data_IF_494551547616
#
_entry.id   IF_494551547616
#
_cell.length_a   1.000
_cell.length_b   1.000
_cell.length_c   1.000
_cell.angle_alpha   90.00
_cell.angle_beta   90.00
_cell.angle_gamma   90.00
#
_symmetry.space_group_name_H-M   'P 1'
#
loop_
_entity.id
_entity.type
_entity.pdbx_description
1 polymer ?
#
# COMPACT_ATOMS: atom_id res chain seq x y z
N UNK A 1 26.63 3.90 24.76
CA UNK A 1 26.20 3.58 23.31
C UNK A 1 24.50 3.39 23.43
N UNK A 2 24.07 3.86 22.36
CA UNK A 2 22.60 4.11 22.70
C UNK A 2 22.41 2.75 22.22
N UNK A 3 21.15 2.17 22.46
CA UNK A 3 20.92 0.90 21.92
C UNK A 3 19.68 1.11 21.05
N UNK A 4 19.58 1.98 20.02
CA UNK A 4 19.20 2.23 18.83
C UNK A 4 19.70 1.81 17.79
N UNK A 5 20.98 1.84 18.06
CA UNK A 5 21.92 1.16 17.15
C UNK A 5 21.92 0.24 16.52
N UNK A 6 21.67 -0.96 17.10
CA UNK A 6 21.53 -1.98 17.29
C UNK A 6 20.32 -3.22 16.70
N UNK A 7 19.30 -2.37 16.29
CA UNK A 7 17.91 -3.13 15.81
C UNK A 7 17.93 -2.93 14.45
N UNK A 8 16.95 -4.23 13.78
CA UNK A 8 16.14 -3.90 12.50
C UNK A 8 15.48 -2.50 11.95
N UNK A 9 15.44 -1.66 13.09
CA UNK A 9 14.91 -0.25 12.65
C UNK A 9 15.64 1.10 12.55
N UNK A 10 17.24 0.45 12.53
CA UNK A 10 18.92 1.39 12.38
C UNK A 10 18.13 1.62 10.76
N UNK A 11 18.66 3.37 10.50
CA UNK A 11 18.37 3.88 9.36
C UNK A 11 19.74 3.42 8.54
N UNK A 12 19.37 2.86 7.14
CA UNK A 12 20.95 2.34 6.90
C UNK A 12 21.39 3.52 5.79
N UNK A 13 22.74 3.64 6.35
CA UNK A 13 23.87 4.46 5.67
C UNK A 13 23.55 4.53 3.89
N UNK A 14 23.67 5.30 2.86
CA UNK A 14 23.65 5.18 1.58
C UNK A 14 22.44 4.99 1.06
N UNK A 15 22.31 5.73 -0.40
CA UNK A 15 21.03 5.76 -0.89
C UNK A 15 20.79 4.64 -2.01
N UNK A 16 19.73 4.05 -1.20
CA UNK A 16 19.27 2.75 -2.02
C UNK A 16 18.90 2.99 -3.54
N UNK A 17 18.66 2.23 -4.32
CA UNK A 17 18.04 2.60 -5.42
C UNK A 17 16.39 2.11 -5.19
N UNK A 18 15.51 3.14 -6.42
CA UNK A 18 14.20 2.74 -6.50
C UNK A 18 13.55 1.26 -6.39
N UNK A 19 14.64 0.98 -6.95
CA UNK A 19 14.31 -0.79 -7.05
C UNK A 19 14.64 -1.62 -5.52
N UNK A 20 15.87 -1.27 -5.42
CA UNK A 20 16.08 -1.63 -3.64
C UNK A 20 14.75 -1.61 -2.87
N UNK A 21 14.44 -0.41 -2.73
CA UNK A 21 13.06 0.56 -1.93
C UNK A 21 12.08 -0.65 -1.93
N UNK A 22 11.87 -0.75 -3.00
CA UNK A 22 10.49 -1.59 -3.33
C UNK A 22 10.39 -2.76 -3.53
N UNK A 23 11.75 -3.56 -3.88
CA UNK A 23 12.18 -5.19 -3.13
C UNK A 23 11.48 -5.16 -1.66
N UNK A 24 12.34 -4.57 -1.04
CA UNK A 24 12.71 -4.28 0.79
C UNK A 24 10.93 -4.25 1.55
N UNK A 25 9.97 -3.18 0.78
CA UNK A 25 9.06 -2.71 0.96
C UNK A 25 8.01 -3.70 1.25
N UNK A 26 8.16 -5.01 -0.10
CA UNK A 26 7.70 -6.47 -0.59
C UNK A 26 8.09 -6.98 0.06
N UNK A 27 8.96 -7.53 0.70
CA UNK A 27 9.84 -8.04 1.61
C UNK A 27 8.95 -7.92 3.23
N UNK A 28 8.52 -6.77 3.76
CA UNK A 28 8.21 -6.42 4.59
C UNK A 28 6.76 -6.83 4.53
N UNK A 29 5.58 -6.58 3.37
CA UNK A 29 4.40 -6.94 3.08
C UNK A 29 4.68 -8.34 3.10
N UNK A 30 5.42 -9.41 2.74
CA UNK A 30 5.16 -10.51 2.35
C UNK A 30 5.40 -11.46 3.68
N UNK A 31 7.12 -11.22 4.30
CA UNK A 31 7.84 -11.55 4.96
C UNK A 31 7.52 -11.86 6.23
N UNK A 32 7.27 -10.58 6.50
CA UNK A 32 7.05 -10.04 8.19
C UNK A 32 5.78 -9.64 8.33
N UNK A 33 5.08 -9.70 7.12
CA UNK A 33 3.35 -9.19 7.61
C UNK A 33 2.56 -10.54 7.46
N UNK A 34 3.49 -11.09 6.83
CA UNK A 34 1.92 -12.59 5.72
C UNK A 34 1.42 -12.10 4.72
N UNK A 35 1.58 -10.86 4.17
CA UNK A 35 0.66 -10.38 3.13
C UNK A 35 0.75 -10.87 2.17
N UNK A 36 0.08 -9.95 0.90
CA UNK A 36 0.85 -10.17 -0.73
C UNK A 36 1.41 -8.55 -0.99
N UNK A 37 2.26 -8.56 -1.80
CA UNK A 37 2.62 -7.70 -2.71
C UNK A 37 3.25 -7.61 -4.33
N UNK A 38 2.03 -7.36 -4.89
CA UNK A 38 1.77 -8.01 -6.38
C UNK A 38 2.03 -6.57 -6.80
N UNK A 39 2.43 -7.09 -8.97
CA UNK A 39 2.24 -6.23 -9.40
C UNK A 39 1.30 -6.61 -10.32
N UNK A 40 0.50 -5.89 -10.84
CA UNK A 40 -0.70 -5.93 -11.48
C UNK A 40 -0.05 -5.65 -13.23
N UNK A 41 0.32 -6.70 -14.13
CA UNK A 41 0.79 -7.03 -15.27
C UNK A 41 -0.38 -6.31 -16.27
N UNK A 42 0.45 -5.34 -17.32
CA UNK A 42 -0.20 -4.98 -18.22
C UNK A 42 -1.10 -6.05 -18.73
N UNK A 43 -2.53 -5.86 -19.12
CA UNK A 43 -3.48 -6.81 -19.56
C UNK A 43 -4.11 -7.78 -18.55
N UNK A 44 -3.75 -7.60 -17.68
CA UNK A 44 -3.95 -8.18 -16.28
C UNK A 44 -5.35 -7.44 -15.47
N UNK A 45 -6.63 -7.54 -15.96
CA UNK A 45 -8.08 -6.94 -15.76
C UNK A 45 -7.36 -5.60 -15.85
N UNK A 46 -8.51 -4.96 -16.54
CA UNK A 46 -8.71 -3.39 -17.08
C UNK A 46 -8.81 -2.92 -15.49
N UNK A 47 -7.25 -2.74 -15.27
CA UNK A 47 -7.62 -1.27 -14.19
C UNK A 47 -7.73 -0.28 -14.44
N UNK A 48 -8.94 0.54 -14.45
CA UNK A 48 -9.02 1.89 -15.50
C UNK A 48 -8.73 2.63 -14.47
N UNK A 49 -8.06 3.73 -15.54
CA UNK A 49 -7.50 5.41 -15.38
C UNK A 49 -8.15 5.85 -14.48
N UNK A 50 -8.15 6.79 -13.15
CA UNK A 50 -6.11 7.03 -13.17
C UNK A 50 -5.59 6.02 -11.88
N UNK A 51 -6.04 4.95 -12.13
CA UNK A 51 -5.54 3.87 -10.72
C UNK A 51 -4.54 3.13 -11.34
N UNK A 52 -3.68 3.22 -10.10
CA UNK A 52 -2.11 2.97 -10.26
C UNK A 52 -2.13 1.25 -9.39
N UNK A 53 -2.76 1.73 -8.67
CA UNK A 53 -2.94 0.41 -7.69
C UNK A 53 -4.12 0.24 -7.20
N UNK A 54 -4.01 -1.70 -6.06
CA UNK A 54 -4.76 -1.73 -4.97
C UNK A 54 -4.35 -2.30 -3.83
N UNK A 55 -5.55 -1.95 -2.76
CA UNK A 55 -4.95 -1.86 -1.76
C UNK A 55 -6.38 -2.62 -0.78
N UNK A 56 -6.41 -3.58 -0.37
CA UNK A 56 -6.82 -4.83 0.32
C UNK A 56 -6.51 -5.11 1.65
N UNK A 57 -6.96 -5.78 2.49
CA UNK A 57 -7.27 -6.83 3.57
C UNK A 57 -7.73 -8.44 3.16
N UNK A 58 -6.60 -9.21 3.34
CA UNK A 58 -7.40 -10.26 3.44
C UNK A 58 -7.12 -11.41 4.13
N UNK A 59 -8.03 -12.26 4.67
CA UNK A 59 -7.75 -13.31 5.75
C UNK A 59 -7.04 -14.91 5.40
N UNK A 60 -5.89 -14.78 6.58
CA UNK A 60 -5.16 -16.30 5.97
C UNK A 60 -4.49 -16.70 7.28
N UNK A 61 -4.20 -17.56 7.59
CA UNK A 61 -4.23 -18.73 8.86
C UNK A 61 -4.19 -17.84 9.84
N UNK A 62 -5.80 -18.03 10.33
CA UNK A 62 -6.12 -16.97 11.45
C UNK A 62 -6.01 -15.62 11.47
N UNK A 63 -5.43 -15.21 10.71
CA UNK A 63 -5.44 -13.68 10.98
C UNK A 63 -5.57 -12.39 9.79
N UNK A 64 -5.71 -11.48 9.53
CA UNK A 64 -6.03 -10.28 8.75
C UNK A 64 -4.60 -9.87 8.00
N UNK A 65 -4.31 -9.82 7.09
CA UNK A 65 -3.10 -9.95 6.48
C UNK A 65 -3.19 -8.25 4.90
N UNK A 66 -2.34 -7.54 5.56
CA UNK A 66 -2.17 -6.59 4.49
C UNK A 66 -1.80 -6.93 2.94
N UNK A 67 -3.09 -6.55 1.92
CA UNK A 67 -2.42 -6.82 0.15
C UNK A 67 -2.53 -5.91 -0.44
N UNK A 68 -1.38 -5.36 -1.16
CA UNK A 68 -1.04 -4.48 -2.27
C UNK A 68 -0.70 -4.90 -3.30
N UNK A 69 -1.53 -4.82 -4.18
CA UNK A 69 -0.99 -4.84 -6.16
C UNK A 69 -1.10 -3.31 -6.57
N UNK A 70 0.23 -3.47 -7.27
CA UNK A 70 0.81 -1.66 -8.10
C UNK A 70 0.67 -2.49 -9.44
N UNK A 71 0.52 -1.45 -10.52
CA UNK A 71 1.08 -1.67 -11.66
C UNK A 71 2.59 -1.72 -11.97
N UNK A 72 3.12 -2.61 -13.09
CA UNK A 72 3.82 -2.82 -13.04
C UNK A 72 4.27 -2.00 -14.67
N UNK A 73 3.56 -1.01 -15.26
CA UNK A 73 3.96 -0.34 -15.99
C UNK A 73 4.71 0.88 -15.58
N UNK A 74 4.12 1.51 -14.39
CA UNK A 74 4.62 2.88 -13.93
C UNK A 74 5.97 2.96 -13.92
N UNK A 75 6.49 4.29 -13.93
CA UNK A 75 8.20 4.38 -13.43
C UNK A 75 8.60 3.71 -12.16
N UNK A 76 9.72 2.78 -12.05
CA UNK A 76 10.47 2.84 -10.86
C UNK A 76 10.19 3.85 -9.71
N UNK A 77 10.51 5.31 -10.32
CA UNK A 77 10.63 6.02 -9.12
C UNK A 77 9.26 6.49 -8.75
N UNK A 78 7.96 6.63 -9.02
CA UNK A 78 6.53 6.49 -8.99
C UNK A 78 6.12 5.20 -8.07
N UNK A 79 6.43 4.82 -8.69
CA UNK A 79 6.72 2.88 -7.78
C UNK A 79 6.82 2.95 -6.76
N UNK A 80 8.16 3.62 -6.43
CA UNK A 80 8.63 3.81 -4.88
C UNK A 80 7.76 4.24 -3.66
N UNK A 81 7.50 5.18 -4.19
CA UNK A 81 6.57 6.07 -3.78
C UNK A 81 5.20 5.64 -3.32
N UNK A 82 4.12 4.74 -4.41
CA UNK A 82 3.21 4.52 -4.80
C UNK A 82 3.35 2.84 -3.41
N UNK A 83 4.63 2.15 -3.54
CA UNK A 83 4.85 1.02 -2.45
C UNK A 83 5.05 1.74 -0.75
N UNK A 84 5.20 2.61 -0.79
CA UNK A 84 5.73 3.11 0.43
C UNK A 84 4.11 3.70 0.73
N UNK A 85 3.07 4.59 -0.14
CA UNK A 85 2.00 4.93 0.05
C UNK A 85 1.06 3.75 0.86
N UNK A 86 0.85 2.71 -0.80
CA UNK A 86 -0.34 1.57 -0.35
C UNK A 86 0.05 0.78 1.18
N UNK A 87 1.89 0.54 1.30
CA UNK A 87 1.80 -0.35 2.51
C UNK A 87 1.60 0.19 3.46
N UNK A 88 1.43 2.18 3.63
CA UNK A 88 1.08 2.82 4.87
C UNK A 88 -0.47 2.55 5.00
N UNK A 89 -1.01 2.46 3.79
CA UNK A 89 -2.45 2.67 3.53
C UNK A 89 -3.57 1.06 3.92
N UNK A 90 -2.58 -0.04 3.82
CA UNK A 90 -2.88 -1.57 4.01
C UNK A 90 -2.67 -1.46 5.71
N UNK A 91 -1.75 -0.84 5.82
CA UNK A 91 -1.40 -1.01 7.58
C UNK A 91 -2.66 -0.34 8.60
N UNK A 92 -2.93 0.79 7.91
CA UNK A 92 -4.62 1.71 8.20
C UNK A 92 -5.47 1.24 8.35
N UNK A 93 -5.40 0.34 6.83
CA UNK A 93 -6.85 -0.39 6.86
C UNK A 93 -6.94 -1.66 7.76
N UNK A 94 -6.00 -2.63 8.48
CA UNK A 94 -5.47 -3.64 9.19
C UNK A 94 -6.11 -2.86 10.46
N UNK A 95 -5.69 -1.86 11.33
CA UNK A 95 -5.40 -1.17 12.24
C UNK A 95 -7.51 -0.87 12.80
N UNK A 96 -7.85 -0.38 11.41
CA UNK A 96 -9.32 0.16 11.33
C UNK A 96 -10.19 -0.98 11.38
N UNK A 97 -9.52 -2.26 10.90
CA UNK A 97 -10.73 -3.60 10.61
C UNK A 97 -10.64 -4.21 11.65
N UNK A 98 -10.76 -3.88 13.20
CA UNK A 98 -11.06 -4.61 14.23
C UNK A 98 -12.57 -3.87 14.50
N UNK A 99 -13.05 -3.71 13.85
CA UNK A 99 -14.86 -2.87 13.89
C UNK A 99 -14.84 -3.27 12.20
N UNK A 100 -16.18 -4.02 12.03
CA UNK A 100 -17.02 -4.77 10.84
C UNK A 100 -17.09 -3.92 9.97
N UNK A 101 -16.96 -3.45 8.16
CA UNK A 101 -17.95 -3.84 7.10
C UNK A 101 -17.13 -4.34 5.60
N UNK A 102 -17.60 -4.96 5.16
CA UNK A 102 -16.80 -5.32 3.81
C UNK A 102 -15.79 -5.16 3.32
N UNK A 103 -14.81 -5.89 2.91
CA UNK A 103 -13.93 -6.10 2.00
C UNK A 103 -13.47 -4.95 0.94
N UNK A 104 -13.56 -3.92 1.40
CA UNK A 104 -13.49 -2.75 0.25
C UNK A 104 -11.99 -2.68 -0.28
N UNK A 105 -12.18 -3.23 -1.76
CA UNK A 105 -10.62 -2.84 -2.36
C UNK A 105 -10.87 -1.39 -2.44
N UNK A 106 -9.45 -1.11 -2.06
CA UNK A 106 -9.43 0.27 -2.41
C UNK A 106 -8.56 0.78 -3.25
N UNK A 107 -8.58 1.68 -4.41
CA UNK A 107 -7.75 2.18 -5.72
C UNK A 107 -7.20 3.23 -4.65
N UNK A 108 -6.12 3.20 -5.57
CA UNK A 108 -4.93 4.34 -5.59
C UNK A 108 -4.72 5.44 -7.00
N UNK A 109 -5.10 5.89 -6.81
CA UNK A 109 -4.56 6.95 -7.88
C UNK A 109 -2.74 7.08 -8.54
N UNK A 110 -2.80 7.44 -9.63
CA UNK A 110 -1.01 7.27 -10.13
C UNK A 110 -0.64 8.75 -9.78
N UNK A 111 -1.15 9.81 -9.35
CA UNK A 111 -1.67 11.55 -9.49
C UNK A 111 -0.55 11.84 -8.03
N UNK A 112 0.79 12.39 -8.24
CA UNK A 112 1.36 12.70 -6.72
C UNK A 112 0.95 14.43 -6.28
N UNK A 113 0.77 13.95 -5.21
CA UNK A 113 0.60 15.11 -4.12
C UNK A 113 1.42 15.23 -3.16
N UNK A 114 1.72 16.84 -2.43
CA UNK A 114 2.25 16.64 -1.40
C UNK A 114 1.78 16.71 -0.06
N UNK A 115 2.37 15.80 0.65
CA UNK A 115 2.33 15.40 2.17
C UNK A 115 1.58 16.74 3.08
N UNK A 116 0.33 16.96 3.08
CA UNK A 116 -0.51 18.28 4.01
C UNK A 116 -0.31 17.97 5.20
N UNK A 117 -0.26 16.85 5.48
CA UNK A 117 0.11 16.71 7.18
C UNK A 117 0.21 15.05 7.64
N UNK A 118 -0.40 14.90 9.51
CA UNK A 118 -0.52 13.69 9.29
C UNK A 118 -1.22 12.43 8.72
N UNK A 119 -0.71 11.37 8.42
CA UNK A 119 -1.53 10.43 7.75
C UNK A 119 -1.25 9.48 7.05
N UNK A 120 -1.66 8.96 6.08
CA UNK A 120 -1.38 7.64 5.03
C UNK A 120 0.18 8.51 4.33
N UNK A 121 -0.09 9.51 3.68
CA UNK A 121 0.75 9.80 2.86
C UNK A 121 2.16 10.23 3.67
N UNK A 122 2.17 11.13 5.05
CA UNK A 122 3.14 11.20 5.94
C UNK A 122 4.13 9.84 6.02
N UNK A 123 3.15 8.29 6.70
CA UNK A 123 3.86 7.48 6.93
C UNK A 123 4.22 6.60 5.96
N UNK A 124 3.58 6.37 4.39
CA UNK A 124 4.44 6.27 3.41
C UNK A 124 5.63 6.59 2.95
N UNK A 125 5.94 8.26 3.03
CA UNK A 125 7.15 9.11 2.90
C UNK A 125 8.00 8.44 4.01
N UNK A 126 7.88 8.09 5.15
CA UNK A 126 8.52 7.69 6.12
C UNK A 126 8.88 6.51 5.89
N UNK A 127 8.16 5.62 5.02
CA UNK A 127 8.64 3.84 4.94
C UNK A 127 9.72 3.94 4.06
N UNK A 128 9.38 5.21 2.81
CA UNK A 128 10.26 5.35 1.65
C UNK A 128 11.61 5.77 2.66
N UNK A 129 11.49 6.69 2.83
CA UNK A 129 12.74 7.16 3.55
C UNK A 129 13.53 6.62 4.47
N UNK A 130 13.12 5.33 5.41
CA UNK A 130 13.27 4.29 6.37
C UNK A 130 14.06 3.30 5.17
N UNK A 131 14.02 3.21 4.23
CA UNK A 131 14.56 2.35 3.21
C UNK A 131 15.49 2.96 2.15
N UNK A 132 16.35 4.24 2.78
CA UNK A 132 17.35 4.85 2.16
C UNK A 132 16.80 5.79 0.78
N UNK A 133 15.81 6.33 0.54
CA UNK A 133 15.14 6.79 -0.74
C UNK A 133 14.87 8.08 -0.08
N UNK A 134 14.80 9.21 -0.91
CA UNK A 134 14.32 10.20 -0.18
C UNK A 134 12.68 10.17 -0.86
N UNK A 135 11.72 10.58 -0.14
CA UNK A 135 10.34 10.93 -0.87
C UNK A 135 10.35 11.89 -1.52
N UNK A 136 9.45 11.13 -2.31
CA UNK A 136 8.98 12.66 -3.44
C UNK A 136 8.01 13.28 -2.73
N UNK A 137 6.62 13.97 -3.80
CA UNK A 137 5.43 13.67 -3.22
C UNK A 137 4.90 12.62 -3.33
N UNK A 138 4.70 11.75 -1.84
CA UNK A 138 3.89 10.65 -1.60
C UNK A 138 2.91 10.90 -1.04
N UNK A 139 1.76 11.85 -1.44
CA UNK A 139 0.01 11.47 -0.89
C UNK A 139 -0.28 11.14 -2.26
N UNK A 140 -1.45 10.69 -2.09
CA UNK A 140 -1.77 10.12 -3.65
C UNK A 140 -3.80 10.16 -3.55
N UNK A 141 -4.22 10.41 -4.08
CA UNK A 141 -5.65 10.35 -4.07
C UNK A 141 -6.25 8.66 -4.20
N UNK A 142 -7.11 8.05 -3.04
CA UNK A 142 -7.64 7.29 -3.04
C UNK A 142 -9.12 7.14 -3.55
N UNK A 143 -9.27 5.81 -4.11
CA UNK A 143 -10.67 5.67 -4.96
C UNK A 143 -11.58 4.45 -3.90
N UNK A 144 -12.98 5.04 -3.06
CA UNK A 144 -13.18 3.82 -2.52
C UNK A 144 -14.52 3.10 -3.73
N UNK A 145 -14.39 2.07 -4.02
CA UNK A 145 -15.61 1.39 -4.59
C UNK A 145 -16.68 0.85 -4.14
N UNK A 146 -17.84 1.53 -4.37
CA UNK A 146 -18.81 1.28 -3.12
C UNK A 146 -19.43 -0.53 -3.39
N UNK A 147 -18.99 -1.28 -2.05
CA UNK A 147 -19.71 -2.69 -2.34
C UNK A 147 -21.06 -2.72 -2.84
N UNK A 148 -20.60 -3.83 -3.75
CA UNK A 148 -22.39 -3.72 -4.19
C UNK A 148 -23.11 -4.03 -3.66
N UNK A 149 -24.48 -3.20 -3.30
CA UNK A 149 -25.19 -3.48 -2.82
C UNK A 149 -25.87 -4.52 -3.23
N UNK A 150 -25.77 -5.82 -3.03
CA UNK A 150 -26.53 -7.18 -3.08
C UNK A 150 -28.06 -6.91 -3.61
N UNK A 151 -28.19 -6.61 -4.93
CA UNK A 151 -29.78 -6.27 -5.27
C UNK A 151 -30.97 -6.78 -3.87
N UNK A 152 -31.72 -5.80 -4.23
CA UNK A 152 -33.21 -6.08 -3.27
C UNK A 152 -33.54 -7.63 -4.03
N UNK A 153 -33.15 -8.82 -3.27
CA UNK A 153 -34.74 -10.25 -3.54
C UNK A 153 -35.89 -9.44 -3.87
N UNK A 154 -36.45 -9.41 -4.96
CA UNK A 154 -37.45 -9.46 -4.69
C UNK A 154 -38.23 -10.48 -4.48
N UNK A 155 -38.80 -10.41 -3.13
CA UNK A 155 -39.82 -11.16 -2.76
C UNK A 155 -41.42 -11.07 -3.58
N UNK A 156 -41.35 -11.87 -4.77
CA UNK A 156 -42.96 -11.99 -5.01
C UNK A 156 -43.75 -12.24 -3.66
N UNK A 157 -44.69 -11.13 -3.69
CA UNK A 157 -45.87 -11.67 -3.01
C UNK A 157 -47.42 -12.16 -4.03
#
# INVERSE_FOLDING_TARGET
MNPCDQGPWRRREGSCTDQDVILRIREVLTDHLGGIAEDILPGDGAVPEPIAGAVTTGYKHGAWRPCVFLRADLTTTLRADLWGFCTALALQLLDGQAHGCGAGIVGVGRERRPVKGYGTGLLGALIVRRFGRRPAACDFPIFVWPATESSPVRRAA
#
